data_IF_785003686465
#
_entry.id   IF_785003686465
#
_cell.length_a   1.000
_cell.length_b   1.000
_cell.length_c   1.000
_cell.angle_alpha   90.00
_cell.angle_beta   90.00
_cell.angle_gamma   90.00
#
_symmetry.space_group_name_H-M   'P 1'
#
loop_
_entity.id
_entity.type
_entity.pdbx_description
1 polymer ?
#
# COMPACT_ATOMS: atom_id res chain seq x y z
N UNK A 1 -48.90 39.67 11.72
CA UNK A 1 -48.75 40.86 11.87
C UNK A 1 -48.46 42.02 11.06
N UNK A 2 -47.43 41.81 9.85
CA UNK A 2 -46.93 42.85 9.08
C UNK A 2 -48.83 42.87 7.79
N UNK A 3 -49.30 41.63 7.78
CA UNK A 3 -50.61 41.92 7.03
C UNK A 3 -51.74 42.62 7.95
N UNK A 4 -51.63 42.59 8.84
CA UNK A 4 -52.28 43.18 10.41
C UNK A 4 -52.30 44.68 10.16
N UNK A 5 -50.69 44.80 10.34
CA UNK A 5 -50.84 46.40 10.13
C UNK A 5 -50.88 47.00 8.77
N UNK A 6 -50.68 46.32 7.84
CA UNK A 6 -51.04 47.00 6.09
C UNK A 6 -52.39 46.91 6.12
N UNK A 7 -53.54 45.87 6.30
CA UNK A 7 -54.72 45.74 6.86
C UNK A 7 -55.27 47.32 7.14
N UNK A 8 -55.11 47.43 8.45
CA UNK A 8 -55.23 48.30 9.02
C UNK A 8 -54.99 50.07 8.76
N UNK A 9 -53.67 49.89 7.93
CA UNK A 9 -53.03 51.48 7.23
C UNK A 9 -54.02 51.88 6.28
N UNK A 10 -54.54 50.44 5.58
CA UNK A 10 -55.58 50.87 4.31
C UNK A 10 -56.99 50.50 4.74
N UNK A 11 -57.12 50.74 5.83
CA UNK A 11 -58.47 51.02 6.52
C UNK A 11 -59.39 50.01 6.75
N UNK A 12 -58.81 48.98 6.24
CA UNK A 12 -59.42 47.45 6.35
C UNK A 12 -59.90 47.01 7.42
N UNK A 13 -58.86 47.41 8.69
CA UNK A 13 -59.32 46.46 10.18
C UNK A 13 -59.06 47.67 11.12
N UNK A 14 -59.39 47.87 12.10
CA UNK A 14 -59.19 48.57 13.02
C UNK A 14 -57.93 48.16 13.88
N UNK A 15 -57.14 49.51 14.37
CA UNK A 15 -55.94 49.10 14.71
C UNK A 15 -56.18 48.55 16.47
N UNK A 16 -54.77 48.25 17.06
CA UNK A 16 -54.81 47.22 18.15
C UNK A 16 -54.87 48.87 19.17
N UNK A 17 -56.24 48.60 19.90
CA UNK A 17 -56.44 49.56 21.13
C UNK A 17 -55.55 48.89 22.20
N UNK A 18 -54.53 49.87 22.78
CA UNK A 18 -53.81 49.46 24.31
C UNK A 18 -54.04 50.57 25.22
N UNK A 19 -54.28 50.40 26.47
CA UNK A 19 -54.55 51.77 27.25
C UNK A 19 -52.67 51.62 28.09
N UNK A 20 -51.97 52.12 27.55
CA UNK A 20 -50.67 52.48 28.20
C UNK A 20 -50.48 54.16 28.61
N UNK A 21 -50.24 53.99 30.11
CA UNK A 21 -48.95 55.07 30.61
C UNK A 21 -48.10 54.73 31.33
N UNK A 22 -46.96 55.87 31.21
CA UNK A 22 -46.12 56.08 32.08
C UNK A 22 -45.92 57.22 33.13
N UNK A 23 -45.97 57.07 34.17
CA UNK A 23 -45.96 57.67 35.48
C UNK A 23 -47.60 58.31 35.10
N UNK A 24 -48.12 59.71 35.30
CA UNK A 24 -49.41 60.25 35.24
C UNK A 24 -49.30 60.67 33.77
N UNK A 25 -48.93 60.43 32.47
CA UNK A 25 -48.89 60.57 31.29
C UNK A 25 -49.66 59.58 30.77
N UNK A 26 -50.81 59.25 29.89
CA UNK A 26 -51.13 58.03 29.13
C UNK A 26 -50.75 58.40 27.60
N UNK A 27 -49.83 57.52 26.84
CA UNK A 27 -49.63 57.62 25.48
C UNK A 27 -50.68 57.30 24.89
N UNK A 28 -51.03 58.31 24.04
CA UNK A 28 -52.04 58.58 22.93
C UNK A 28 -51.27 57.34 21.94
N UNK A 29 -52.45 56.37 21.10
CA UNK A 29 -52.17 55.64 20.75
C UNK A 29 -51.16 54.20 20.74
N UNK A 30 -50.74 54.12 22.29
CA UNK A 30 -49.85 53.28 22.33
C UNK A 30 -49.78 51.39 21.35
N UNK A 31 -51.44 51.21 21.70
CA UNK A 31 -51.21 50.11 20.57
C UNK A 31 -51.25 50.29 19.24
N UNK A 32 -51.44 51.22 17.91
CA UNK A 32 -50.27 51.52 17.08
C UNK A 32 -49.33 51.61 16.85
N UNK A 33 -48.70 52.51 17.94
CA UNK A 33 -47.17 52.32 18.31
C UNK A 33 -46.73 50.98 18.41
N UNK A 34 -46.90 50.04 19.60
CA UNK A 34 -46.64 48.90 19.67
C UNK A 34 -46.78 47.73 18.56
N UNK A 35 -48.20 47.69 17.12
CA UNK A 35 -48.25 46.80 16.44
C UNK A 35 -47.37 47.48 15.26
N UNK A 36 -46.74 48.47 15.19
CA UNK A 36 -45.57 49.18 14.67
C UNK A 36 -44.47 48.55 14.82
N UNK A 37 -44.06 48.73 15.85
CA UNK A 37 -42.61 48.64 15.73
C UNK A 37 -42.58 46.82 16.34
N UNK A 38 -43.90 46.04 16.49
CA UNK A 38 -43.86 44.39 16.43
C UNK A 38 -43.70 44.55 15.54
N UNK A 39 -44.51 44.87 13.84
CA UNK A 39 -44.39 44.62 12.52
C UNK A 39 -43.05 44.80 12.00
N UNK A 40 -41.81 45.93 12.46
CA UNK A 40 -40.58 46.41 11.93
C UNK A 40 -39.75 44.95 12.93
N UNK A 41 -39.83 44.68 14.14
CA UNK A 41 -39.23 43.54 14.59
C UNK A 41 -39.43 42.14 13.78
N UNK A 42 -40.34 42.17 13.74
CA UNK A 42 -40.51 40.92 12.60
C UNK A 42 -39.99 40.95 11.48
N UNK A 43 -40.46 42.16 10.74
CA UNK A 43 -39.59 42.44 9.18
C UNK A 43 -37.63 42.13 9.73
N UNK A 44 -37.22 42.63 10.53
CA UNK A 44 -35.32 42.72 10.77
C UNK A 44 -35.55 40.85 10.71
N UNK A 45 -35.90 40.54 11.75
CA UNK A 45 -35.79 39.02 12.09
C UNK A 45 -36.08 37.96 10.92
N UNK A 46 -36.93 38.76 9.79
CA UNK A 46 -37.44 37.70 8.92
C UNK A 46 -36.04 38.18 7.55
N UNK A 47 -35.28 39.03 8.05
CA UNK A 47 -34.20 39.79 7.09
C UNK A 47 -32.79 38.98 7.58
N UNK A 48 -33.11 38.43 9.13
CA UNK A 48 -32.07 38.00 9.20
C UNK A 48 -31.36 36.60 9.32
N UNK A 49 -32.57 35.88 9.41
CA UNK A 49 -32.82 34.56 9.19
C UNK A 49 -32.03 34.23 7.88
N UNK A 50 -32.58 34.21 6.60
CA UNK A 50 -31.86 33.69 5.70
C UNK A 50 -30.26 34.10 5.89
N UNK A 51 -29.92 35.11 6.04
CA UNK A 51 -28.55 35.33 6.06
C UNK A 51 -27.50 34.40 6.78
N UNK A 52 -28.26 34.16 8.62
CA UNK A 52 -27.68 32.78 8.98
C UNK A 52 -27.87 32.05 8.58
N UNK A 53 -29.13 31.25 8.35
CA UNK A 53 -29.02 29.93 6.88
C UNK A 53 -28.19 29.75 5.88
N UNK A 54 -27.56 30.75 5.25
CA UNK A 54 -26.76 30.66 4.55
C UNK A 54 -25.55 30.54 5.04
N UNK A 55 -25.08 31.23 6.11
CA UNK A 55 -23.62 31.28 6.73
C UNK A 55 -24.09 29.56 7.42
N UNK A 56 -25.09 29.20 7.77
CA UNK A 56 -24.85 27.86 8.27
C UNK A 56 -24.75 26.72 7.43
N UNK A 57 -24.61 26.84 5.94
CA UNK A 57 -24.80 25.71 4.86
C UNK A 57 -23.18 25.89 4.64
N UNK A 58 -22.71 27.35 4.53
CA UNK A 58 -21.17 27.16 4.20
C UNK A 58 -19.97 26.50 5.34
N UNK A 59 -20.86 26.55 6.44
CA UNK A 59 -19.77 25.98 7.72
C UNK A 59 -20.58 24.26 7.25
N UNK A 60 -21.65 24.42 6.87
CA UNK A 60 -21.81 22.25 6.79
C UNK A 60 -20.62 21.42 5.17
N UNK A 61 -20.54 22.64 4.16
CA UNK A 61 -20.13 22.41 3.19
C UNK A 61 -18.43 22.44 3.37
N UNK A 62 -18.00 23.43 4.31
CA UNK A 62 -16.68 23.28 4.82
C UNK A 62 -16.52 22.18 5.68
N UNK A 63 -17.15 21.20 6.28
CA UNK A 63 -17.34 20.04 6.96
C UNK A 63 -17.54 18.98 6.00
N UNK A 64 -18.27 19.05 5.60
CA UNK A 64 -18.14 17.80 4.06
C UNK A 64 -17.25 17.85 2.77
N UNK A 65 -16.13 18.55 2.97
CA UNK A 65 -15.06 18.57 2.48
C UNK A 65 -13.57 17.24 3.23
N UNK A 66 -13.99 17.18 4.11
CA UNK A 66 -12.84 15.74 4.59
C UNK A 66 -13.50 14.30 3.85
N UNK A 67 -12.50 14.67 2.60
CA UNK A 67 -12.79 13.41 1.18
C UNK A 67 -12.25 12.02 2.41
N UNK A 68 -13.10 11.50 3.05
CA UNK A 68 -13.13 10.38 3.55
C UNK A 68 -12.31 8.88 2.80
N UNK A 69 -11.97 8.27 3.57
CA UNK A 69 -10.71 7.27 2.59
C UNK A 69 -11.53 6.40 1.95
N UNK A 70 -12.85 5.73 2.39
CA UNK A 70 -13.68 5.00 1.08
C UNK A 70 -13.66 6.27 -0.02
N UNK A 71 -14.56 7.23 0.10
CA UNK A 71 -14.28 7.82 -1.58
C UNK A 71 -13.12 7.79 -2.19
N UNK A 72 -11.84 7.98 -1.70
CA UNK A 72 -10.39 8.30 -2.33
C UNK A 72 -10.92 6.36 -2.76
N UNK A 73 -10.76 5.02 -2.15
CA UNK A 73 -10.79 4.53 -2.26
C UNK A 73 -11.98 4.09 -3.23
N UNK A 74 -12.75 4.43 -3.44
CA UNK A 74 -13.70 4.17 -4.48
C UNK A 74 -13.68 4.96 -5.95
N UNK A 75 -13.55 6.18 -5.95
CA UNK A 75 -12.60 7.30 -6.95
C UNK A 75 -11.67 6.13 -7.45
N UNK A 76 -10.34 5.63 -6.49
CA UNK A 76 -9.15 4.74 -7.07
C UNK A 76 -9.56 3.64 -7.78
N UNK A 77 -10.61 2.81 -7.08
CA UNK A 77 -11.43 1.72 -7.79
C UNK A 77 -12.03 1.60 -9.32
N UNK A 78 -13.00 3.06 -9.33
CA UNK A 78 -13.52 3.50 -10.50
C UNK A 78 -12.76 3.57 -11.85
N UNK A 79 -11.58 4.56 -11.43
CA UNK A 79 -10.11 4.81 -12.00
C UNK A 79 -9.64 3.76 -12.64
N UNK A 80 -9.01 2.69 -11.51
CA UNK A 80 -8.57 1.42 -11.69
C UNK A 80 -9.49 0.26 -12.92
N UNK A 81 -10.97 0.43 -12.41
CA UNK A 81 -11.25 -0.44 -13.55
C UNK A 81 -11.70 0.22 -15.09
N UNK A 82 -11.97 0.86 -14.83
CA UNK A 82 -11.93 2.48 -16.13
C UNK A 82 -10.14 1.74 -16.89
N UNK A 83 -9.29 2.19 -16.20
CA UNK A 83 -7.89 1.64 -17.10
C UNK A 83 -7.61 0.04 -17.11
N UNK A 84 -7.90 -0.67 -16.50
CA UNK A 84 -8.26 -2.13 -17.06
C UNK A 84 -9.46 -2.27 -18.27
N UNK A 85 -10.20 -1.53 -18.41
CA UNK A 85 -10.96 -1.89 -19.24
C UNK A 85 -10.27 -0.82 -20.51
N UNK A 86 -9.78 0.06 -20.28
CA UNK A 86 -9.16 0.54 -21.25
C UNK A 86 -8.03 0.04 -21.99
N UNK A 87 -7.45 -0.92 -21.88
CA UNK A 87 -6.54 -2.15 -22.52
C UNK A 87 -6.88 -2.54 -23.56
N UNK A 88 -8.20 -2.99 -23.51
CA UNK A 88 -9.29 -3.07 -24.46
C UNK A 88 -9.96 -1.84 -25.24
N UNK A 89 -9.99 -1.15 -25.16
CA UNK A 89 -10.55 -0.26 -26.31
C UNK A 89 -9.50 0.29 -27.30
N UNK A 90 -8.36 -0.01 -27.18
CA UNK A 90 -7.45 0.10 -28.32
C UNK A 90 -7.82 -1.00 -29.32
N UNK A 91 -8.71 -1.73 -28.86
CA UNK A 91 -8.89 -2.93 -30.32
C UNK A 91 -10.41 -2.41 -30.65
N UNK A 92 -11.34 -1.72 -29.94
CA UNK A 92 -12.76 -1.34 -30.25
C UNK A 92 -12.40 0.26 -31.11
N UNK A 93 -11.59 0.73 -30.46
CA UNK A 93 -10.91 2.15 -31.43
C UNK A 93 -10.65 1.83 -32.61
N UNK A 94 -9.67 0.90 -32.90
CA UNK A 94 -9.23 0.15 -33.90
C UNK A 94 -10.26 0.13 -35.16
N UNK A 95 -11.50 -0.79 -34.89
CA UNK A 95 -12.52 -1.39 -35.38
C UNK A 95 -13.52 0.21 -35.63
N UNK A 96 -13.58 1.16 -34.78
CA UNK A 96 -14.09 2.44 -35.27
C UNK A 96 -13.36 3.43 -35.95
N UNK A 97 -12.09 3.42 -36.16
CA UNK A 97 -10.91 3.73 -37.14
C UNK A 97 -10.93 3.36 -38.62
N UNK A 98 -10.97 1.94 -38.21
CA UNK A 98 -11.05 1.35 -39.59
C UNK A 98 -12.57 1.78 -40.36
N UNK A 99 -13.69 1.93 -39.74
CA UNK A 99 -15.36 1.70 -39.89
C UNK A 99 -15.38 3.08 -40.15
N UNK A 100 -14.83 3.99 -39.89
CA UNK A 100 -14.04 5.61 -40.06
C UNK A 100 -13.37 5.87 -41.60
N UNK A 101 -12.10 5.14 -41.92
CA UNK A 101 -11.72 5.21 -42.89
C UNK A 101 -12.21 4.31 -44.03
N UNK A 102 -13.22 3.09 -43.72
CA UNK A 102 -14.02 2.65 -44.82
C UNK A 102 -15.03 3.59 -45.34
N UNK A 103 -15.87 4.75 -44.17
CA UNK A 103 -17.21 5.76 -44.53
C UNK A 103 -15.80 6.61 -45.20
N UNK A 104 -14.83 7.31 -44.53
CA UNK A 104 -13.70 7.94 -45.89
C UNK A 104 -13.48 7.51 -46.97
N UNK A 105 -13.35 6.55 -47.32
CA UNK A 105 -13.03 6.01 -48.62
C UNK A 105 -14.28 5.81 -49.28
N UNK A 106 -15.39 5.83 -48.75
CA UNK A 106 -16.72 5.80 -49.84
C UNK A 106 -17.16 7.73 -50.28
N UNK A 107 -16.53 8.01 -49.13
CA UNK A 107 -16.99 9.79 -49.22
C UNK A 107 -16.16 9.96 -51.02
N UNK A 108 -17.08 11.01 -51.76
CA UNK A 108 -17.27 11.82 -53.10
C UNK A 108 -16.16 12.62 -53.25
N UNK A 109 -15.71 13.32 -52.54
CA UNK A 109 -14.47 13.91 -52.29
C UNK A 109 -13.37 14.19 -51.87
N UNK A 110 -13.02 12.67 -51.67
CA UNK A 110 -11.60 11.84 -50.98
C UNK A 110 -10.91 11.43 -51.74
N UNK A 111 -11.72 10.93 -53.37
CA UNK A 111 -10.89 10.46 -54.13
C UNK A 111 -9.59 10.42 -54.41
N UNK A 112 -8.90 11.41 -54.13
CA UNK A 112 -7.64 11.95 -54.15
C UNK A 112 -6.47 11.76 -53.36
N UNK A 113 -6.96 11.17 -51.67
CA UNK A 113 -5.99 10.76 -50.66
C UNK A 113 -6.37 9.30 -50.57
N UNK A 114 -6.61 8.55 -51.50
CA UNK A 114 -6.99 7.05 -51.52
C UNK A 114 -5.66 6.23 -50.67
N UNK A 115 -4.26 6.63 -51.29
CA UNK A 115 -3.16 5.65 -50.98
C UNK A 115 -2.55 6.09 -49.53
N UNK A 116 -2.36 7.18 -49.09
CA UNK A 116 -1.41 7.88 -48.12
C UNK A 116 -2.33 7.56 -46.69
N UNK A 117 -3.47 7.62 -46.62
CA UNK A 117 -4.47 7.57 -45.31
C UNK A 117 -4.34 6.51 -45.74
N UNK A 118 -4.88 5.40 -46.46
CA UNK A 118 -4.60 3.76 -46.14
C UNK A 118 -3.36 3.13 -45.84
N UNK A 119 -2.34 3.88 -46.27
CA UNK A 119 -0.97 3.28 -45.50
C UNK A 119 -0.82 3.42 -43.74
N UNK A 120 -1.23 4.69 -43.70
CA UNK A 120 -0.90 5.15 -42.28
C UNK A 120 -1.64 4.61 -41.13
N UNK A 121 -3.13 4.05 -41.90
CA UNK A 121 -4.14 3.18 -40.94
C UNK A 121 -3.72 1.93 -40.90
N UNK A 122 -2.81 1.43 -42.21
CA UNK A 122 -2.14 -0.08 -41.90
C UNK A 122 -1.32 -0.30 -41.02
N UNK A 123 -0.31 1.22 -41.66
CA UNK A 123 1.08 0.99 -40.22
C UNK A 123 0.62 1.05 -39.08
N UNK A 124 -0.48 2.00 -38.43
CA UNK A 124 -0.85 2.24 -37.16
C UNK A 124 -1.72 1.02 -36.54
N UNK A 125 -2.51 0.31 -37.19
CA UNK A 125 -3.19 -1.12 -37.07
C UNK A 125 -2.34 -1.95 -37.13
N UNK A 126 -0.87 -2.19 -37.65
CA UNK A 126 -0.24 -3.11 -37.27
C UNK A 126 1.03 -3.05 -36.19
N UNK A 127 1.06 -1.65 -35.82
CA UNK A 127 1.60 -1.17 -34.43
C UNK A 127 0.59 -1.82 -33.13
N UNK A 128 -0.96 -1.49 -33.30
CA UNK A 128 -1.41 -1.76 -32.41
C UNK A 128 -1.98 -3.09 -32.42
N UNK A 129 -1.64 -3.83 -33.10
CA UNK A 129 -1.87 -5.17 -33.24
C UNK A 129 -0.46 -5.70 -32.73
N UNK A 130 0.20 -5.13 -32.64
CA UNK A 130 1.49 -5.84 -31.99
C UNK A 130 1.57 -5.82 -30.42
N UNK A 131 0.94 -4.17 -30.39
CA UNK A 131 1.08 -3.56 -28.89
C UNK A 131 -0.15 -5.01 -28.35
N UNK A 132 -1.54 -5.53 -28.69
CA UNK A 132 -2.06 -6.00 -28.38
C UNK A 132 -1.95 -7.51 -27.82
N UNK A 133 -1.37 -7.66 -29.14
CA UNK A 133 -0.72 -9.65 -29.05
C UNK A 133 0.70 -9.48 -27.82
N UNK A 134 1.40 -8.35 -27.33
CA UNK A 134 1.93 -8.22 -25.98
C UNK A 134 1.31 -7.94 -24.91
N UNK A 135 0.67 -7.04 -25.09
CA UNK A 135 -0.29 -7.22 -23.82
C UNK A 135 -1.14 -7.75 -23.57
N UNK A 136 -1.34 -8.67 -24.04
CA UNK A 136 -2.80 -9.75 -23.84
C UNK A 136 -3.06 -9.76 -22.46
N UNK A 137 -4.11 -9.88 -21.93
CA UNK A 137 -4.43 -9.99 -20.61
C UNK A 137 -4.47 -11.40 -19.71
N UNK A 138 -4.54 -12.16 -20.97
CA UNK A 138 -4.17 -13.22 -20.98
C UNK A 138 -2.30 -13.73 -20.55
N UNK A 139 -1.77 -13.55 -20.84
CA UNK A 139 0.22 -13.04 -20.53
C UNK A 139 0.27 -12.19 -19.84
N UNK A 140 -0.70 -11.04 -19.39
CA UNK A 140 0.07 -10.47 -18.41
C UNK A 140 -0.33 -10.65 -16.94
N UNK A 141 -2.02 -11.84 -16.92
CA UNK A 141 -2.27 -12.39 -15.99
C UNK A 141 -1.24 -13.35 -15.35
N UNK A 142 -0.60 -14.28 -16.56
CA UNK A 142 0.41 -15.27 -16.40
C UNK A 142 1.76 -14.52 -15.39
N UNK A 143 2.04 -13.39 -16.24
CA UNK A 143 3.39 -13.18 -16.00
C UNK A 143 3.11 -12.35 -14.40
N UNK A 144 1.90 -12.10 -13.75
CA UNK A 144 1.48 -12.23 -12.00
C UNK A 144 1.61 -12.70 -11.75
N UNK A 145 1.44 -14.14 -12.54
CA UNK A 145 0.96 -15.42 -11.65
C UNK A 145 2.47 -15.70 -11.54
N UNK A 146 3.29 -15.57 -11.85
CA UNK A 146 4.18 -16.42 -12.33
C UNK A 146 5.66 -15.67 -11.30
N UNK A 147 4.99 -13.98 -11.04
CA UNK A 147 5.94 -13.15 -10.17
C UNK A 147 5.05 -13.50 -8.50
N UNK A 148 4.16 -14.11 -8.70
CA UNK A 148 3.33 -14.20 -7.08
C UNK A 148 4.10 -15.78 -6.66
N UNK A 149 4.15 -16.45 -7.66
CA UNK A 149 4.59 -18.11 -7.07
C UNK A 149 6.27 -17.83 -6.88
N UNK A 150 7.15 -16.76 -7.53
CA UNK A 150 8.35 -16.38 -7.17
C UNK A 150 8.72 -15.79 -5.84
N UNK A 151 7.55 -15.01 -5.72
CA UNK A 151 7.62 -14.02 -4.37
C UNK A 151 7.42 -16.08 -3.04
N UNK A 152 6.27 -16.44 -3.32
CA UNK A 152 6.56 -17.80 -2.42
C UNK A 152 7.40 -18.62 -2.43
N UNK A 153 7.99 -18.61 -3.59
CA UNK A 153 9.61 -19.56 -3.68
C UNK A 153 10.48 -18.72 -3.00
N UNK A 154 11.22 -17.06 -2.80
CA UNK A 154 11.43 -16.47 -2.02
C UNK A 154 11.61 -16.89 -0.66
N UNK A 155 10.52 -16.36 -0.25
CA UNK A 155 9.46 -16.42 0.85
C UNK A 155 9.88 -17.82 1.92
N UNK A 156 9.61 -19.36 1.53
CA UNK A 156 10.32 -20.79 1.39
C UNK A 156 11.35 -20.82 1.61
N UNK A 157 12.41 -20.17 0.57
CA UNK A 157 13.85 -20.47 0.62
C UNK A 157 14.46 -19.36 1.80
N UNK A 158 13.92 -18.56 2.56
CA UNK A 158 14.03 -17.29 3.63
C UNK A 158 14.55 -18.29 5.01
N UNK A 159 12.87 -18.92 4.55
CA UNK A 159 12.70 -19.64 6.10
C UNK A 159 13.88 -20.90 6.21
N UNK A 160 14.04 -21.14 5.17
CA UNK A 160 15.17 -22.01 5.06
C UNK A 160 16.59 -21.78 5.78
N UNK A 161 16.74 -20.74 4.86
CA UNK A 161 17.99 -19.94 4.99
C UNK A 161 18.08 -19.96 6.67
N UNK A 162 16.97 -19.33 7.50
CA UNK A 162 16.90 -18.95 8.77
C UNK A 162 17.23 -20.28 9.76
N UNK A 163 16.37 -21.39 9.36
CA UNK A 163 16.52 -23.06 9.94
C UNK A 163 18.01 -23.28 9.50
N UNK A 164 18.67 -23.31 8.66
CA UNK A 164 20.47 -23.66 8.32
C UNK A 164 21.12 -22.54 8.84
N UNK A 165 20.92 -21.43 9.13
CA UNK A 165 21.73 -20.40 10.35
C UNK A 165 21.90 -20.88 11.24
N UNK A 166 20.30 -21.28 12.07
CA UNK A 166 20.03 -21.53 13.50
C UNK A 166 20.78 -22.95 14.19
N UNK A 167 20.89 -23.68 12.97
CA UNK A 167 21.47 -25.28 13.08
C UNK A 167 23.39 -24.62 13.21
N UNK A 168 23.43 -24.12 12.37
CA UNK A 168 25.27 -23.70 12.14
C UNK A 168 25.67 -23.33 13.47
N UNK A 169 24.50 -21.88 13.63
CA UNK A 169 25.33 -21.26 15.14
C UNK A 169 24.84 -22.45 16.24
N UNK A 170 23.98 -23.24 16.42
CA UNK A 170 23.98 -24.36 17.24
C UNK A 170 25.43 -25.52 17.35
N UNK A 171 25.87 -25.91 16.07
CA UNK A 171 26.82 -26.61 15.56
C UNK A 171 28.12 -25.86 16.31
N UNK A 172 28.42 -24.50 16.02
CA UNK A 172 29.70 -24.00 16.69
C UNK A 172 29.67 -23.73 18.11
N UNK A 173 28.04 -23.55 18.67
CA UNK A 173 27.98 -23.34 20.26
C UNK A 173 28.65 -24.97 21.01
N UNK A 174 28.38 -26.16 20.51
CA UNK A 174 28.03 -27.28 20.86
C UNK A 174 29.67 -27.47 20.53
N UNK A 175 30.29 -27.29 19.26
CA UNK A 175 32.21 -27.15 19.16
C UNK A 175 32.71 -26.55 20.17
N UNK A 176 32.16 -25.35 20.89
CA UNK A 176 32.76 -24.54 21.45
C UNK A 176 32.85 -25.25 22.74
N UNK A 177 31.90 -26.02 23.45
CA UNK A 177 31.56 -26.63 24.31
C UNK A 177 32.41 -27.79 24.93
N UNK A 178 32.16 -28.57 23.67
CA UNK A 178 32.95 -29.84 23.79
C UNK A 178 34.75 -29.78 23.91
N UNK A 179 35.16 -28.51 22.92
CA UNK A 179 36.36 -28.05 23.39
C UNK A 179 36.88 -27.56 24.63
N UNK A 180 35.89 -26.91 25.70
CA UNK A 180 35.95 -26.45 26.61
C UNK A 180 36.08 -27.89 28.11
N UNK A 181 34.92 -28.53 27.69
CA UNK A 181 35.05 -29.66 28.29
C UNK A 181 35.81 -30.91 27.77
N UNK A 182 36.81 -30.92 26.83
CA UNK A 182 37.88 -31.33 26.66
C UNK A 182 39.32 -30.58 27.32
N UNK A 183 39.48 -29.78 27.08
CA UNK A 183 40.46 -29.17 28.49
C UNK A 183 40.17 -29.43 29.75
N UNK A 184 38.86 -29.65 30.20
CA UNK A 184 38.05 -29.79 30.99
C UNK A 184 38.89 -31.33 32.28
N UNK A 185 38.55 -31.77 30.92
CA UNK A 185 38.38 -33.53 31.30
C UNK A 185 40.41 -33.94 31.58
N UNK A 186 41.24 -33.27 30.28
CA UNK A 186 42.57 -33.30 30.55
C UNK A 186 43.49 -32.94 31.60
N UNK A 187 42.27 -31.46 32.54
CA UNK A 187 43.32 -31.25 33.89
C UNK A 187 42.52 -32.06 34.89
N UNK A 188 41.22 -32.60 34.97
CA UNK A 188 40.91 -33.85 35.76
C UNK A 188 41.80 -35.48 35.39
N UNK A 189 42.16 -35.47 34.77
CA UNK A 189 42.96 -36.37 34.17
C UNK A 189 43.93 -36.45 34.79
N UNK A 190 45.23 -35.63 34.53
CA UNK A 190 46.37 -35.05 35.11
C UNK A 190 46.17 -34.95 36.99
N UNK A 191 44.90 -34.40 37.32
CA UNK A 191 44.87 -34.59 38.78
C UNK A 191 44.68 -35.34 39.20
N UNK A 192 44.19 -36.74 38.49
CA UNK A 192 44.23 -37.94 38.82
C UNK A 192 44.90 -39.04 39.16
N UNK A 193 45.70 -38.15 38.02
CA UNK A 193 46.96 -39.25 37.60
C UNK A 193 48.28 -38.69 39.25
N UNK A 194 48.30 -37.37 39.19
CA UNK A 194 48.63 -37.36 40.26
C UNK A 194 48.50 -37.50 41.36
N UNK A 195 47.33 -37.54 41.77
CA UNK A 195 46.59 -38.07 43.33
C UNK A 195 47.46 -39.79 43.40
N UNK A 196 47.20 -40.67 42.20
CA UNK A 196 47.06 -41.53 42.14
C UNK A 196 49.29 -42.27 42.30
N UNK A 197 49.69 -41.08 41.72
CA UNK A 197 51.32 -41.25 42.32
C UNK A 197 51.69 -41.09 43.57
N UNK A 198 50.61 -40.04 43.92
CA UNK A 198 51.17 -39.64 46.00
C UNK A 198 50.81 -40.94 46.23
N UNK A 199 49.90 -41.95 45.99
CA UNK A 199 49.09 -42.82 47.01
C UNK A 199 50.16 -44.33 46.52
N UNK A 200 50.29 -44.47 45.59
CA UNK A 200 51.14 -45.56 44.92
C UNK A 200 52.62 -45.86 46.09
N UNK A 201 53.22 -44.94 46.32
CA UNK A 201 54.77 -45.39 47.32
C UNK A 201 53.68 -45.99 48.34
N UNK A 202 52.79 -45.55 49.15
CA UNK A 202 51.94 -46.15 50.15
C UNK A 202 51.92 -47.18 50.17
N UNK A 203 51.71 -47.92 48.67
CA UNK A 203 51.08 -49.35 48.42
C UNK A 203 51.97 -50.25 48.50
N UNK A 204 53.06 -49.81 48.63
CA UNK A 204 54.15 -50.06 48.24
C UNK A 204 54.81 -50.85 46.56
N UNK A 205 54.69 -49.67 45.91
CA UNK A 205 55.08 -49.61 44.40
C UNK A 205 56.02 -48.23 43.99
N UNK A 206 57.17 -48.28 43.61
CA UNK A 206 58.11 -47.39 43.68
C UNK A 206 58.27 -47.17 42.01
N UNK A 207 57.29 -46.04 41.27
CA UNK A 207 57.93 -45.57 40.06
C UNK A 207 58.63 -44.97 39.56
N UNK A 208 59.71 -44.66 39.24
CA UNK A 208 60.46 -44.47 38.62
C UNK A 208 60.33 -43.11 37.46
N UNK A 209 59.75 -42.20 37.75
CA UNK A 209 59.00 -41.20 36.74
C UNK A 209 59.93 -40.39 35.70
N UNK A 210 60.05 -41.03 34.43
CA UNK A 210 60.41 -40.26 33.74
C UNK A 210 59.67 -38.73 33.23
N UNK A 211 59.83 -37.83 33.46
CA UNK A 211 58.79 -36.90 33.54
C UNK A 211 58.39 -36.55 31.92
N UNK A 212 57.51 -37.00 31.83
CA UNK A 212 57.24 -36.52 30.30
C UNK A 212 57.12 -35.16 29.70
N UNK A 213 57.92 -35.49 28.75
CA UNK A 213 58.20 -34.27 27.76
C UNK A 213 56.65 -33.48 27.37
N UNK A 214 56.50 -32.22 28.02
CA UNK A 214 55.56 -31.46 27.73
C UNK A 214 54.96 -31.64 26.40
N UNK A 215 53.80 -32.50 25.94
CA UNK A 215 53.32 -32.55 24.74
C UNK A 215 52.80 -31.22 23.82
N UNK A 216 53.40 -30.10 24.14
CA UNK A 216 53.04 -29.19 23.37
C UNK A 216 54.45 -29.59 21.90
N UNK A 217 53.75 -29.34 20.95
CA UNK A 217 53.73 -28.91 19.71
C UNK A 217 54.33 -29.95 18.51
N UNK A 218 53.75 -30.99 18.49
CA UNK A 218 53.20 -31.72 17.21
C UNK A 218 51.97 -30.96 16.54
N UNK A 219 51.69 -30.07 16.28
CA UNK A 219 50.85 -29.35 15.08
C UNK A 219 50.83 -30.06 13.82
N UNK A 220 50.84 -31.27 13.39
CA UNK A 220 50.24 -31.75 11.76
C UNK A 220 49.97 -31.04 11.17
N UNK A 221 50.74 -30.68 10.29
CA UNK A 221 50.14 -29.37 8.66
C UNK A 221 48.95 -30.59 8.12
N UNK A 222 48.30 -30.30 8.42
CA UNK A 222 47.22 -30.88 7.05
C UNK A 222 47.50 -30.27 5.99
N UNK A 223 47.96 -31.24 4.95
CA UNK A 223 47.95 -31.11 3.67
C UNK A 223 46.76 -30.30 2.79
N UNK A 224 46.88 -29.17 3.06
CA UNK A 224 45.48 -28.72 2.14
C UNK A 224 45.16 -30.01 0.66
N UNK A 225 44.27 -30.86 0.77
CA UNK A 225 43.81 -31.11 -0.25
C UNK A 225 43.10 -30.45 -1.15
N UNK A 226 43.94 -30.08 -2.70
CA UNK A 226 43.44 -29.14 -3.55
C UNK A 226 41.93 -29.41 -3.94
N UNK A 227 41.20 -28.66 -3.87
CA UNK A 227 39.47 -29.32 -3.90
C UNK A 227 39.86 -28.65 -5.43
N UNK A 228 39.99 -29.55 -6.60
CA UNK A 228 40.31 -29.13 -8.22
C UNK A 228 38.42 -28.65 -8.18
N UNK A 229 38.56 -27.43 -8.75
CA UNK A 229 37.46 -26.43 -9.10
C UNK A 229 36.79 -27.31 -9.86
N UNK A 230 35.00 -27.53 -9.22
CA UNK A 230 34.09 -27.91 -10.26
C UNK A 230 34.15 -26.95 -11.17
N UNK A 231 33.98 -27.15 -12.51
CA UNK A 231 33.75 -26.93 -13.69
C UNK A 231 32.43 -26.54 -13.15
N UNK A 232 31.79 -24.99 -13.84
CA UNK A 232 30.22 -25.08 -13.77
C UNK A 232 29.62 -25.53 -14.91
N UNK A 233 28.72 -26.44 -14.61
CA UNK A 233 27.70 -26.70 -15.11
C UNK A 233 26.86 -26.09 -15.84
N UNK A 234 27.52 -26.10 -17.73
CA UNK A 234 27.00 -25.03 -18.32
C UNK A 234 25.14 -25.80 -18.28
N UNK A 235 24.54 -24.30 -18.37
CA UNK A 235 22.67 -24.41 -18.00
C UNK A 235 22.40 -25.00 -19.69
N UNK A 236 21.62 -26.01 -19.17
CA UNK A 236 20.90 -26.96 -20.55
C UNK A 236 19.72 -25.69 -21.14
N UNK A 237 20.32 -25.32 -22.25
CA UNK A 237 19.13 -24.44 -22.92
C UNK A 237 17.74 -24.79 -23.35
N UNK A 238 16.67 -25.08 -22.30
CA UNK A 238 15.46 -25.15 -23.29
C UNK A 238 14.92 -25.42 -24.31
N UNK A 239 14.89 -26.70 -24.70
CA UNK A 239 14.52 -27.20 -26.44
C UNK A 239 13.28 -26.37 -27.13
N UNK A 240 13.71 -25.48 -28.21
CA UNK A 240 12.32 -24.77 -29.10
C UNK A 240 11.41 -25.98 -29.33
N UNK A 241 9.96 -25.56 -29.10
CA UNK A 241 9.12 -26.08 -29.58
C UNK A 241 9.22 -26.34 -30.79
N UNK A 242 8.81 -27.93 -31.45
CA UNK A 242 9.06 -27.72 -33.19
C UNK A 242 7.52 -26.46 -33.67
N UNK A 243 7.75 -26.25 -34.53
CA UNK A 243 6.71 -25.81 -35.31
C UNK A 243 5.30 -26.93 -35.90
#
# INVERSE_FOLDING_TARGET
MIGLCLGAAFGYWPWLEIQASIGDHQIAHAGMILQIGFALFCLALLLFLPSHARIMQLEKSHRDFQITMQDVAKAYAISHQADRDGLFHLRSEFDSVRERIQHLRDHPSLELLEPAVLEVAAQMSHEARKLADVYNSEKVKRAKTFLKQRQQEVDRFEEKLKVAQHTTDELKNWLLQIETDETLIERQLDTLEADLFEILPELGFDLEYEQPARRNEKVVPMTAKQVKPVKPVKPVRPAKPAK
#
